data_IF_649235887498
#
_entry.id   IF_649235887498
#
_cell.length_a   1.000
_cell.length_b   1.000
_cell.length_c   1.000
_cell.angle_alpha   90.00
_cell.angle_beta   90.00
_cell.angle_gamma   90.00
#
_symmetry.space_group_name_H-M   'P 1'
#
loop_
_entity.id
_entity.type
_entity.pdbx_description
1 polymer ?
#
# COMPACT_ATOMS: atom_id res chain seq x y z
N UNK A 1 -33.94 -8.28 28.04
CA UNK A 1 -32.76 -8.21 28.43
C UNK A 1 -31.99 -8.55 27.33
N UNK A 2 -31.14 -8.30 26.57
CA UNK A 2 -30.20 -8.49 25.63
C UNK A 2 -29.68 -7.55 25.20
N UNK A 3 -29.23 -6.56 26.19
CA UNK A 3 -28.28 -5.42 25.46
C UNK A 3 -27.21 -5.74 24.91
N UNK A 4 -26.54 -5.35 23.73
CA UNK A 4 -24.90 -5.99 23.05
C UNK A 4 -25.18 -7.29 23.16
N UNK A 5 -24.86 -7.48 21.76
CA UNK A 5 -24.77 -8.91 21.18
C UNK A 5 -24.73 -8.59 19.20
N UNK A 6 -24.14 -7.53 18.64
CA UNK A 6 -24.33 -7.17 17.31
C UNK A 6 -23.07 -7.95 17.09
N UNK A 7 -22.87 -9.02 17.35
CA UNK A 7 -21.29 -9.67 17.27
C UNK A 7 -20.65 -10.26 16.44
N UNK A 8 -19.16 -9.56 15.80
CA UNK A 8 -18.23 -9.73 14.16
C UNK A 8 -18.85 -10.46 13.75
N UNK A 9 -20.06 -11.49 13.15
CA UNK A 9 -20.71 -12.03 12.21
C UNK A 9 -21.23 -11.10 11.02
N UNK A 10 -21.56 -9.99 11.27
CA UNK A 10 -22.31 -8.84 10.24
C UNK A 10 -21.45 -8.03 9.57
N UNK A 11 -20.08 -7.87 10.57
CA UNK A 11 -18.99 -7.32 10.13
C UNK A 11 -17.96 -8.06 9.23
N UNK A 12 -17.91 -9.03 9.20
CA UNK A 12 -17.55 -9.84 8.45
C UNK A 12 -18.16 -10.26 7.32
N UNK A 13 -19.70 -10.51 7.18
CA UNK A 13 -19.85 -10.90 6.44
C UNK A 13 -20.25 -9.44 5.41
N UNK A 14 -20.04 -8.44 5.65
CA UNK A 14 -19.97 -6.86 4.85
C UNK A 14 -18.54 -6.77 4.38
N UNK A 15 -17.48 -7.28 5.00
CA UNK A 15 -16.24 -7.32 4.29
C UNK A 15 -16.00 -8.51 3.37
N UNK A 16 -16.96 -9.70 3.80
CA UNK A 16 -16.59 -10.37 2.62
C UNK A 16 -17.02 -9.78 1.49
N UNK A 17 -18.63 -9.73 1.55
CA UNK A 17 -19.62 -8.97 0.45
C UNK A 17 -18.82 -8.07 -0.46
N UNK A 18 -17.47 -6.99 0.46
CA UNK A 18 -16.80 -5.77 -0.40
C UNK A 18 -16.00 -6.85 -1.09
N UNK A 19 -15.42 -7.26 -0.22
CA UNK A 19 -14.16 -8.38 -0.97
C UNK A 19 -14.69 -8.92 -2.54
N UNK A 20 -15.80 -9.61 -2.51
CA UNK A 20 -16.43 -10.30 -3.40
C UNK A 20 -16.74 -9.12 -4.60
N UNK A 21 -17.33 -8.47 -4.17
CA UNK A 21 -17.24 -7.19 -5.44
C UNK A 21 -16.01 -6.46 -5.68
N UNK A 22 -15.03 -6.72 -5.24
CA UNK A 22 -13.82 -6.28 -5.76
C UNK A 22 -13.06 -7.19 -6.28
N UNK A 23 -13.27 -8.20 -6.55
CA UNK A 23 -13.00 -9.92 -6.97
C UNK A 23 -13.70 -9.89 -8.46
N UNK A 24 -15.40 -9.75 -8.36
CA UNK A 24 -16.12 -9.51 -9.81
C UNK A 24 -15.83 -8.43 -10.35
N UNK A 25 -15.08 -7.77 -9.92
CA UNK A 25 -14.21 -6.36 -11.21
C UNK A 25 -12.85 -6.32 -10.76
N UNK A 26 -12.12 -7.76 -10.95
CA UNK A 26 -10.93 -8.00 -11.13
C UNK A 26 -9.55 -7.51 -10.62
N UNK A 27 -10.49 -7.06 -8.87
CA UNK A 27 -9.15 -6.88 -8.15
C UNK A 27 -8.26 -8.61 -7.68
N UNK A 28 -7.45 -8.63 -7.12
CA UNK A 28 -6.33 -9.56 -6.80
C UNK A 28 -6.79 -9.53 -5.03
N UNK A 29 -7.44 -11.02 -4.75
CA UNK A 29 -6.87 -10.94 -2.67
C UNK A 29 -5.48 -11.12 -2.96
N UNK A 30 -5.01 -10.65 -2.00
CA UNK A 30 -3.74 -10.89 -1.32
C UNK A 30 -3.78 -11.62 0.16
N UNK A 31 -3.01 -11.79 0.24
CA UNK A 31 -2.47 -12.14 1.55
C UNK A 31 -2.10 -11.24 2.56
N UNK A 32 -1.98 -11.19 4.12
CA UNK A 32 -0.91 -10.01 4.65
C UNK A 32 0.18 -10.20 5.17
N UNK A 33 0.26 -11.93 4.72
CA UNK A 33 1.86 -12.28 5.18
C UNK A 33 2.61 -11.74 3.81
N UNK A 34 2.25 -11.55 2.90
CA UNK A 34 2.92 -11.36 1.59
C UNK A 34 3.34 -9.80 1.45
N UNK A 35 3.10 -8.64 2.70
CA UNK A 35 2.65 -7.53 2.45
C UNK A 35 4.07 -7.48 3.49
N UNK A 36 5.06 -6.46 2.95
CA UNK A 36 6.95 -5.70 3.25
C UNK A 36 5.92 -5.29 4.34
N UNK A 37 6.04 -5.12 5.20
CA UNK A 37 5.49 -3.92 6.42
C UNK A 37 6.75 -3.21 6.74
N UNK A 38 8.09 -2.72 6.52
CA UNK A 38 9.13 -2.21 6.33
C UNK A 38 8.98 -1.08 4.97
N UNK A 39 8.75 -1.79 3.68
CA UNK A 39 8.64 -1.22 2.84
C UNK A 39 6.92 -0.64 2.38
N UNK A 40 6.14 -1.19 3.10
CA UNK A 40 4.71 -0.94 2.82
C UNK A 40 4.37 -0.83 1.66
N UNK A 41 4.55 -2.10 1.19
CA UNK A 41 4.75 -2.53 -0.61
C UNK A 41 3.86 -4.03 -0.46
N UNK A 42 3.22 -4.85 -1.40
CA UNK A 42 2.75 -5.78 -1.74
C UNK A 42 4.21 -6.20 -2.78
N UNK A 43 5.31 -6.73 -2.58
CA UNK A 43 6.83 -7.09 -3.55
C UNK A 43 6.29 -6.99 -4.83
N UNK A 44 5.52 -8.25 -4.72
CA UNK A 44 4.79 -9.20 -6.01
C UNK A 44 4.23 -8.04 -6.38
N UNK A 45 3.57 -7.59 -6.61
CA UNK A 45 2.65 -6.63 -7.57
C UNK A 45 3.66 -5.42 -8.57
N UNK A 46 4.70 -4.85 -7.17
CA UNK A 46 5.80 -4.35 -7.83
C UNK A 46 6.62 -4.80 -8.95
N UNK A 47 7.15 -5.88 -8.58
CA UNK A 47 8.20 -6.88 -9.16
C UNK A 47 7.29 -7.23 -10.67
N UNK A 48 6.23 -7.61 -10.23
CA UNK A 48 5.48 -8.82 -11.57
C UNK A 48 5.01 -7.53 -12.33
N UNK A 49 4.53 -5.96 -12.36
CA UNK A 49 4.24 -5.66 -12.87
C UNK A 49 5.15 -4.62 -14.27
N UNK A 50 6.63 -4.29 -13.44
CA UNK A 50 7.48 -3.95 -13.95
C UNK A 50 8.15 -5.32 -14.88
N UNK A 51 8.53 -6.10 -14.07
CA UNK A 51 8.77 -7.48 -15.37
C UNK A 51 7.75 -7.49 -16.41
N UNK A 52 6.42 -7.57 -16.42
CA UNK A 52 5.56 -8.00 -17.11
C UNK A 52 5.54 -7.00 -18.43
N UNK A 53 5.80 -5.54 -17.99
CA UNK A 53 5.81 -4.40 -19.04
C UNK A 53 6.53 -3.59 -19.42
N UNK A 54 7.51 -3.74 -18.50
CA UNK A 54 8.90 -3.13 -19.07
C UNK A 54 10.07 -4.26 -18.84
N UNK A 55 9.82 -5.59 -19.48
CA UNK A 55 11.19 -6.42 -19.62
C UNK A 55 12.42 -5.68 -20.06
N UNK A 56 12.55 -5.11 -21.11
CA UNK A 56 13.55 -4.54 -22.13
C UNK A 56 14.58 -3.94 -20.41
N UNK A 57 13.87 -2.69 -19.99
CA UNK A 57 14.48 -1.68 -18.94
C UNK A 57 14.63 -2.93 -17.26
N UNK A 58 14.31 -3.81 -17.51
CA UNK A 58 14.19 -4.95 -16.36
C UNK A 58 15.92 -5.70 -16.65
N UNK A 59 15.85 -6.00 -17.32
CA UNK A 59 17.17 -6.97 -18.27
C UNK A 59 18.40 -6.20 -17.95
N UNK A 60 18.19 -4.58 -18.20
CA UNK A 60 19.42 -3.97 -18.36
C UNK A 60 19.33 -3.88 -17.16
N UNK A 61 18.03 -3.29 -15.90
CA UNK A 61 18.30 -2.95 -14.27
C UNK A 61 19.43 -4.57 -14.34
N UNK A 62 19.13 -6.01 -14.13
CA UNK A 62 19.44 -6.78 -13.64
C UNK A 62 21.52 -6.72 -14.15
N UNK A 63 21.47 -6.55 -15.23
CA UNK A 63 22.77 -6.25 -15.49
C UNK A 63 23.93 -5.19 -14.94
N UNK A 64 22.94 -4.06 -14.41
CA UNK A 64 23.65 -2.72 -13.72
C UNK A 64 24.01 -3.44 -11.88
N UNK A 65 23.14 -4.21 -11.58
CA UNK A 65 22.74 -4.95 -10.21
C UNK A 65 22.75 -6.85 -10.17
N UNK A 66 23.85 -6.98 -10.47
CA UNK A 66 23.96 -8.17 -10.65
C UNK A 66 23.46 -9.49 -9.05
N UNK A 67 23.73 -8.64 -7.91
CA UNK A 67 23.39 -9.26 -6.80
C UNK A 67 22.04 -8.55 -6.32
N UNK A 68 20.96 -9.83 -6.62
CA UNK A 68 20.11 -9.43 -5.67
C UNK A 68 18.94 -7.99 -6.38
N UNK A 69 19.09 -8.03 -7.35
CA UNK A 69 18.53 -6.75 -8.31
C UNK A 69 16.93 -6.53 -7.97
N UNK A 70 16.07 -7.72 -7.37
CA UNK A 70 14.93 -7.31 -6.93
C UNK A 70 14.53 -6.25 -5.56
N UNK A 71 15.29 -6.85 -4.46
CA UNK A 71 15.44 -6.15 -3.62
C UNK A 71 15.81 -4.92 -3.41
N UNK A 72 17.12 -5.00 -4.79
CA UNK A 72 17.88 -3.44 -4.82
C UNK A 72 16.77 -2.44 -5.94
N UNK A 73 15.67 -2.84 -6.35
CA UNK A 73 14.51 -2.22 -6.88
C UNK A 73 13.47 -1.68 -6.04
N UNK A 74 13.15 -2.78 -4.83
CA UNK A 74 12.51 -2.85 -4.09
C UNK A 74 13.00 -1.36 -3.32
N UNK A 75 14.02 -1.40 -2.79
CA UNK A 75 14.74 -0.37 -2.26
C UNK A 75 14.42 1.22 -2.71
N UNK A 76 14.75 0.90 -3.77
CA UNK A 76 14.86 1.79 -4.54
C UNK A 76 13.94 2.29 -4.69
N UNK A 77 12.32 1.84 -4.95
CA UNK A 77 10.98 2.26 -4.77
C UNK A 77 10.82 3.05 -3.68
N UNK A 78 11.33 2.28 -2.51
CA UNK A 78 10.79 2.50 -1.08
C UNK A 78 11.93 4.02 -1.02
N UNK A 79 13.08 4.29 -1.48
CA UNK A 79 13.93 5.51 -1.71
C UNK A 79 12.75 6.71 -2.37
N UNK A 80 12.57 6.33 -3.17
CA UNK A 80 11.43 7.28 -3.84
C UNK A 80 10.06 7.96 -2.79
N UNK A 81 9.38 6.78 -2.28
CA UNK A 81 8.79 6.78 -1.36
C UNK A 81 9.06 7.78 -0.02
N UNK A 82 10.18 7.64 0.33
CA UNK A 82 10.67 8.61 1.43
C UNK A 82 10.88 9.69 1.10
N UNK A 83 10.99 9.75 0.05
CA UNK A 83 11.67 11.63 0.03
C UNK A 83 10.45 12.09 -0.39
N UNK A 84 9.11 11.78 0.05
CA UNK A 84 8.09 12.45 0.21
C UNK A 84 8.29 13.59 1.57
N UNK A 85 8.24 14.95 1.16
CA UNK A 85 8.68 16.35 2.14
C UNK A 85 6.98 16.47 2.40
N UNK A 86 6.86 16.52 3.59
CA UNK A 86 4.89 16.96 4.23
C UNK A 86 4.94 19.00 3.85
N UNK A 87 6.35 18.97 4.12
CA UNK A 87 6.19 20.69 3.82
C UNK A 87 6.53 21.26 2.25
N UNK A 88 7.02 20.71 1.32
CA UNK A 88 6.93 20.78 -0.31
C UNK A 88 6.43 21.40 -0.61
N UNK A 89 6.48 22.91 -1.13
CA UNK A 89 5.19 24.02 -2.25
C UNK A 89 6.39 23.43 -3.48
N UNK A 90 7.34 23.27 -3.74
CA UNK A 90 8.01 23.35 -4.72
C UNK A 90 6.98 22.10 -6.16
N UNK A 91 7.57 22.25 -7.44
CA UNK A 91 6.88 21.20 -8.57
C UNK A 91 7.68 20.00 -8.58
N UNK A 92 9.11 19.94 -8.21
CA UNK A 92 9.61 19.09 -7.92
C UNK A 92 9.83 17.54 -7.00
N UNK A 93 9.21 17.91 -6.18
CA UNK A 93 8.84 17.67 -5.04
C UNK A 93 7.79 16.57 -5.00
N UNK A 94 6.78 17.05 -6.29
CA UNK A 94 5.39 16.85 -6.56
C UNK A 94 5.71 14.93 -7.25
N UNK A 95 7.23 14.94 -7.50
CA UNK A 95 7.15 13.49 -7.84
C UNK A 95 7.72 12.58 -7.12
N UNK A 96 7.47 12.92 -5.45
CA UNK A 96 7.98 12.02 -4.65
C UNK A 96 6.79 11.27 -3.96
N UNK A 97 6.92 10.28 -2.95
CA UNK A 97 5.69 9.78 -2.08
C UNK A 97 4.81 9.07 -3.20
N UNK A 98 3.66 8.53 -2.39
CA UNK A 98 2.89 6.86 -3.18
C UNK A 98 2.49 8.16 -4.94
N UNK A 99 1.84 9.21 -4.80
CA UNK A 99 1.37 9.77 -5.89
C UNK A 99 2.36 10.32 -6.94
N UNK A 100 3.57 10.67 -6.14
CA UNK A 100 4.47 11.12 -7.26
C UNK A 100 5.08 9.73 -8.04
N UNK A 101 5.11 8.70 -7.07
CA UNK A 101 6.13 7.24 -7.66
C UNK A 101 4.91 6.92 -8.64
N UNK A 102 3.48 6.72 -8.84
CA UNK A 102 2.61 6.60 -9.66
C UNK A 102 2.40 6.98 -10.84
N UNK A 103 2.47 8.49 -10.93
CA UNK A 103 2.54 9.46 -12.10
C UNK A 103 3.81 9.50 -12.72
N UNK A 104 5.20 9.63 -12.08
CA UNK A 104 6.42 9.82 -12.81
C UNK A 104 7.50 8.63 -12.84
N UNK A 105 8.36 9.03 -13.80
CA UNK A 105 9.19 7.55 -14.01
C UNK A 105 9.74 7.34 -12.77
N UNK A 106 10.21 6.32 -12.09
CA UNK A 106 11.69 5.96 -11.26
C UNK A 106 12.64 6.11 -12.61
N UNK A 107 13.63 6.58 -12.37
CA UNK A 107 15.10 7.01 -13.13
C UNK A 107 15.79 6.09 -12.17
N UNK A 108 17.02 5.51 -12.38
CA UNK A 108 18.33 4.80 -12.34
C UNK A 108 19.15 4.55 -13.06
N UNK A 109 20.37 5.03 -13.35
CA UNK A 109 21.80 4.47 -14.15
C UNK A 109 21.38 3.96 -15.65
N UNK A 110 20.66 5.52 -16.39
CA UNK A 110 19.83 5.01 -17.36
C UNK A 110 18.79 4.33 -17.53
N UNK A 111 18.28 3.46 -16.77
CA UNK A 111 17.28 2.76 -16.64
C UNK A 111 16.06 3.50 -16.24
N UNK A 112 15.01 3.04 -16.57
CA UNK A 112 13.73 4.32 -16.45
C UNK A 112 12.21 3.32 -16.26
N UNK A 113 11.75 3.45 -15.01
CA UNK A 113 10.44 2.36 -15.22
C UNK A 113 9.02 3.36 -14.70
N UNK A 114 7.97 3.09 -14.82
CA UNK A 114 6.78 3.58 -14.60
C UNK A 114 6.31 2.43 -13.82
N UNK A 115 5.58 2.82 -12.60
CA UNK A 115 5.11 2.18 -11.34
C UNK A 115 3.53 1.78 -12.05
N UNK A 116 2.89 2.53 -12.55
CA UNK A 116 1.28 2.67 -12.65
C UNK A 116 1.49 3.13 -14.32
N UNK A 117 0.54 2.70 -15.26
CA UNK A 117 0.09 3.03 -16.36
C UNK A 117 -1.47 3.41 -16.30
N UNK A 118 -1.48 4.57 -16.14
CA UNK A 118 -3.02 5.22 -16.40
C UNK A 118 -3.77 4.91 -17.67
N UNK A 119 -5.20 5.55 -17.54
CA UNK A 119 -5.67 4.20 -18.81
C UNK A 119 -5.73 5.73 -20.13
N UNK A 120 -5.14 5.59 -21.01
CA UNK A 120 -5.10 6.55 -22.10
C UNK A 120 -6.27 7.30 -22.60
N UNK A 121 -5.85 8.38 -22.69
CA UNK A 121 -6.98 9.34 -23.31
C UNK A 121 -7.78 8.52 -24.65
N UNK A 122 -6.71 8.01 -25.31
CA UNK A 122 -7.33 7.58 -26.97
C UNK A 122 -6.44 6.26 -27.32
N UNK A 123 -7.35 5.15 -27.95
CA UNK A 123 -6.65 4.10 -28.14
C UNK A 123 -5.52 4.21 -29.22
N UNK A 124 -4.94 5.42 -29.53
CA UNK A 124 -4.20 5.27 -30.50
C UNK A 124 -2.92 4.65 -30.34
N UNK A 125 -2.21 3.94 -29.05
CA UNK A 125 -1.10 3.37 -28.85
C UNK A 125 -1.34 2.58 -27.83
N UNK A 126 -1.16 1.34 -28.70
CA UNK A 126 -2.06 -0.15 -28.38
C UNK A 126 -0.91 -0.76 -27.08
N UNK A 127 0.67 0.15 -26.86
CA UNK A 127 1.36 -0.24 -25.85
C UNK A 127 0.96 0.10 -24.49
N UNK A 128 0.27 1.28 -24.55
CA UNK A 128 -0.48 1.76 -23.52
C UNK A 128 -1.29 1.42 -22.53
N UNK A 129 -2.05 0.70 -23.79
CA UNK A 129 -3.24 -0.18 -23.28
C UNK A 129 -2.89 -1.47 -22.75
N UNK A 130 -2.30 -1.66 -23.54
CA UNK A 130 -1.64 -2.96 -23.04
C UNK A 130 -1.02 -3.05 -21.72
N UNK A 131 -0.17 -1.97 -21.30
CA UNK A 131 0.37 -1.57 -19.98
C UNK A 131 -0.70 -1.75 -18.95
N UNK A 132 -2.06 -0.45 -19.49
CA UNK A 132 -3.10 -0.40 -18.41
C UNK A 132 -3.53 -1.71 -18.09
N UNK A 133 -3.95 -2.70 -18.99
CA UNK A 133 -4.50 -3.88 -19.13
C UNK A 133 -3.89 -4.90 -17.94
N UNK A 134 -2.05 -4.60 -17.94
CA UNK A 134 -1.72 -5.24 -17.07
C UNK A 134 -1.37 -4.26 -15.60
N UNK A 135 -1.75 -3.29 -14.95
CA UNK A 135 -2.51 -2.92 -13.76
C UNK A 135 -2.74 -4.34 -12.69
N UNK A 136 -2.46 -4.43 -11.65
CA UNK A 136 -2.64 -5.27 -11.02
C UNK A 136 -3.15 -3.93 -9.54
N UNK A 137 -4.72 -4.18 -9.54
CA UNK A 137 -5.32 -3.67 -8.02
C UNK A 137 -5.38 -4.81 -7.45
N UNK A 138 -5.34 -4.81 -5.90
CA UNK A 138 -5.47 -6.10 -5.07
C UNK A 138 -5.46 -5.16 -3.76
N UNK A 139 -6.73 -6.39 -3.27
CA UNK A 139 -7.00 -5.53 -1.87
C UNK A 139 -6.56 -7.06 -1.02
N UNK A 140 -5.98 -6.26 0.32
CA UNK A 140 -5.66 -7.28 1.62
C UNK A 140 -6.38 -6.88 2.61
N UNK A 141 -7.16 -8.07 2.98
CA UNK A 141 -8.04 -8.17 4.41
C UNK A 141 -7.22 -7.96 5.77
N UNK A 142 -7.87 -7.57 6.79
CA UNK A 142 -6.94 -8.13 7.65
C UNK A 142 -5.71 -7.20 8.08
N UNK A 143 -4.97 -6.21 7.25
CA UNK A 143 -3.23 -6.22 6.91
C UNK A 143 -2.94 -6.11 8.35
N UNK A 144 -2.44 -5.96 8.91
CA UNK A 144 -1.03 -5.84 10.07
C UNK A 144 0.25 -4.99 9.50
N UNK A 145 0.02 -3.74 10.28
CA UNK A 145 1.13 -2.65 8.83
C UNK A 145 2.37 -2.54 9.84
N UNK A 146 2.00 -2.63 10.94
CA UNK A 146 3.47 -1.82 11.86
C UNK A 146 4.56 -3.10 11.75
N UNK A 147 5.67 -2.28 11.27
CA UNK A 147 7.09 -3.87 10.79
C UNK A 147 7.18 -3.26 12.61
N UNK A 148 7.08 -2.80 13.54
CA UNK A 148 7.57 -2.40 14.82
C UNK A 148 7.06 -3.65 15.56
N UNK A 149 5.96 -4.30 15.13
CA UNK A 149 5.31 -4.88 15.67
C UNK A 149 5.66 -7.34 15.63
N UNK A 150 6.63 -6.80 15.61
CA UNK A 150 7.55 -8.52 15.74
C UNK A 150 8.27 -8.74 17.05
N UNK A 151 8.35 -9.97 17.04
CA UNK A 151 8.82 -10.31 17.73
C UNK A 151 10.43 -10.05 18.20
N UNK A 152 11.07 -10.00 16.87
CA UNK A 152 12.52 -9.79 16.73
C UNK A 152 12.58 -8.29 17.33
N UNK A 153 11.51 -7.48 17.02
CA UNK A 153 11.78 -5.81 17.12
C UNK A 153 11.41 -5.60 18.52
N UNK A 154 11.15 -6.69 19.49
CA UNK A 154 10.84 -6.90 20.76
C UNK A 154 12.22 -7.69 21.77
N UNK A 155 12.50 -8.53 21.09
CA UNK A 155 13.98 -8.54 21.69
C UNK A 155 15.02 -8.37 21.54
N UNK A 156 14.95 -7.19 20.86
CA UNK A 156 16.30 -6.52 20.30
C UNK A 156 16.03 -4.76 21.10
N UNK A 157 14.89 -4.34 20.69
CA UNK A 157 14.82 -3.25 21.60
C UNK A 157 13.70 -3.11 22.92
N UNK A 158 13.46 -4.02 23.64
CA UNK A 158 12.38 -4.58 24.55
C UNK A 158 10.95 -3.68 24.60
N UNK A 159 10.67 -3.05 23.48
CA UNK A 159 9.71 -2.77 22.99
C UNK A 159 8.58 -3.00 22.07
N UNK A 160 7.63 -2.89 21.56
CA UNK A 160 6.76 -3.72 20.58
C UNK A 160 5.87 -3.08 20.15
N UNK A 161 5.48 -2.81 18.95
CA UNK A 161 4.15 -1.56 18.43
C UNK A 161 3.11 -2.85 18.63
N UNK A 162 2.11 -2.13 18.90
CA UNK A 162 0.77 -3.18 18.93
C UNK A 162 0.29 -3.86 17.52
N UNK A 163 0.18 -5.06 17.43
CA UNK A 163 -0.45 -5.29 16.49
C UNK A 163 -1.45 -5.30 15.89
N UNK A 164 -1.92 -3.98 15.40
CA UNK A 164 -3.01 -3.14 14.75
C UNK A 164 -3.18 -3.88 13.52
N UNK A 165 -4.78 -3.98 13.17
CA UNK A 165 -5.15 -4.51 11.84
C UNK A 165 -5.87 -3.27 11.05
N UNK A 166 -6.27 -3.25 10.24
CA UNK A 166 -6.82 -2.56 8.79
C UNK A 166 -7.62 -3.20 7.94
N UNK A 167 -9.29 -3.37 8.31
CA UNK A 167 -10.04 -4.16 7.49
C UNK A 167 -10.07 -4.35 6.16
N UNK A 168 -9.16 -3.39 5.37
CA UNK A 168 -9.15 -3.63 4.15
C UNK A 168 -8.04 -2.95 3.81
N UNK A 169 -7.13 -2.97 3.00
CA UNK A 169 -5.89 -2.36 2.08
C UNK A 169 -5.93 -2.42 0.93
N UNK A 170 -6.23 -1.51 0.08
CA UNK A 170 -5.71 -1.15 -1.11
C UNK A 170 -5.39 -0.76 -1.97
N UNK A 171 -4.60 -1.75 -2.95
CA UNK A 171 -3.01 -1.48 -3.48
C UNK A 171 -3.35 -1.17 -5.27
N UNK A 172 -2.31 -0.57 -5.60
CA UNK A 172 -2.26 -0.51 -7.23
C UNK A 172 -0.71 -1.04 -7.22
N UNK A 173 -0.82 -1.71 -7.80
CA UNK A 173 0.90 -2.44 -8.55
C UNK A 173 1.86 -2.37 -7.34
N UNK A 174 0.97 -3.35 -6.13
CA UNK A 174 1.79 -3.06 -4.83
C UNK A 174 2.35 -1.44 -3.91
N UNK A 175 1.61 -0.60 -4.78
CA UNK A 175 1.46 0.53 -4.19
C UNK A 175 0.50 0.85 -3.18
N UNK A 176 0.32 1.03 -1.80
CA UNK A 176 -0.90 1.44 -1.16
C UNK A 176 -1.49 2.30 -1.45
N UNK A 177 -2.56 2.47 -2.06
CA UNK A 177 -3.42 4.09 -2.19
C UNK A 177 -4.45 4.11 -0.95
N UNK A 178 -5.64 3.55 -0.53
CA UNK A 178 -6.41 3.10 0.14
C UNK A 178 -6.11 2.30 1.21
N UNK A 179 -7.19 3.07 2.84
CA UNK A 179 -7.65 1.97 3.77
C UNK A 179 -9.00 2.15 4.01
N UNK A 180 -9.27 0.95 4.51
CA UNK A 180 -10.90 1.36 4.60
C UNK A 180 -10.72 0.29 5.88
N UNK A 181 -11.46 1.15 7.22
CA UNK A 181 -12.24 0.45 8.01
C UNK A 181 -13.94 0.80 7.57
N UNK A 182 -13.96 -0.97 7.90
CA UNK A 182 -15.56 -1.16 8.22
C UNK A 182 -15.69 -1.34 9.37
N UNK A 183 -17.69 -0.29 9.19
CA UNK A 183 -18.50 -1.20 10.21
C UNK A 183 -20.03 -1.25 9.83
N UNK A 184 -20.66 -1.84 10.71
CA UNK A 184 -22.09 -2.25 10.27
C UNK A 184 -22.98 -1.18 10.91
N UNK A 185 -24.08 -0.65 10.39
CA UNK A 185 -24.70 0.60 10.35
C UNK A 185 -25.51 0.77 12.03
N UNK A 186 -24.38 1.57 12.64
CA UNK A 186 -25.00 2.19 13.88
C UNK A 186 -24.50 3.62 13.92
N UNK A 187 -25.81 4.47 13.89
CA UNK A 187 -25.39 6.70 13.29
C UNK A 187 -24.30 6.40 15.19
N UNK A 188 -24.30 6.19 16.57
CA UNK A 188 -23.34 6.27 16.99
C UNK A 188 -22.07 5.11 16.89
N UNK A 189 -22.39 3.97 16.11
CA UNK A 189 -20.88 3.65 15.84
C UNK A 189 -19.80 4.24 14.76
N UNK A 190 -20.56 5.08 14.12
CA UNK A 190 -19.62 5.42 12.73
C UNK A 190 -18.91 6.66 13.41
N UNK A 191 -19.56 7.68 14.28
CA UNK A 191 -18.51 8.92 14.94
C UNK A 191 -17.71 8.09 15.94
N UNK A 192 -17.66 7.02 16.18
CA UNK A 192 -16.85 6.25 17.41
C UNK A 192 -15.86 5.51 16.50
N UNK A 193 -16.10 5.20 15.57
CA UNK A 193 -14.90 4.43 14.33
C UNK A 193 -14.27 5.70 14.05
N UNK A 194 -15.16 6.54 13.81
CA UNK A 194 -13.81 7.80 13.32
C UNK A 194 -13.04 8.41 14.07
N UNK A 195 -13.53 8.40 15.01
CA UNK A 195 -12.57 9.10 16.50
C UNK A 195 -11.52 7.78 16.97
N UNK A 196 -11.92 6.46 16.84
CA UNK A 196 -10.91 5.39 16.87
C UNK A 196 -9.93 5.59 16.17
N UNK A 197 -9.96 5.69 14.37
CA UNK A 197 -9.02 5.91 13.45
C UNK A 197 -8.10 6.53 13.83
N UNK A 198 -8.52 8.24 13.91
CA UNK A 198 -7.68 9.37 14.64
C UNK A 198 -7.24 9.23 15.39
N UNK A 199 -7.53 8.20 16.69
CA UNK A 199 -6.73 8.03 18.04
C UNK A 199 -5.75 6.72 17.79
N UNK A 200 -5.87 5.68 17.12
CA UNK A 200 -5.31 4.20 16.70
C UNK A 200 -4.88 4.20 15.60
N UNK A 201 -5.10 4.88 14.55
CA UNK A 201 -4.05 4.53 13.61
C UNK A 201 -3.10 5.85 13.05
N UNK A 202 -2.12 6.06 13.68
CA UNK A 202 -1.30 7.28 14.02
C UNK A 202 -0.10 6.56 13.14
N UNK A 203 0.83 7.98 12.46
CA UNK A 203 1.67 7.88 11.21
C UNK A 203 2.77 7.74 12.40
N UNK A 204 3.10 7.81 13.33
CA UNK A 204 4.26 7.22 14.18
C UNK A 204 3.97 6.66 15.23
N UNK A 205 4.28 4.93 15.64
CA UNK A 205 3.71 4.25 16.72
C UNK A 205 4.31 4.98 18.50
N UNK A 206 3.05 5.08 19.29
CA UNK A 206 2.94 5.71 20.78
C UNK A 206 4.22 5.12 21.35
N UNK A 207 4.49 3.83 21.07
CA UNK A 207 5.46 2.94 22.28
C UNK A 207 6.58 3.01 21.42
N UNK A 208 6.91 2.45 20.37
CA UNK A 208 8.02 2.29 19.75
C UNK A 208 8.81 4.02 19.22
N UNK A 209 8.10 5.06 19.28
CA UNK A 209 7.95 6.14 18.51
C UNK A 209 8.74 5.87 17.36
N UNK A 210 8.29 5.09 16.45
CA UNK A 210 8.93 4.68 15.04
C UNK A 210 7.75 5.23 14.21
N UNK A 211 8.06 5.81 12.73
CA UNK A 211 7.00 5.86 11.64
C UNK A 211 6.49 4.39 11.22
N UNK A 212 5.01 4.68 11.14
CA UNK A 212 4.45 3.44 10.77
C UNK A 212 3.94 3.53 9.04
N UNK A 213 4.57 3.19 8.13
CA UNK A 213 4.93 3.38 6.53
C UNK A 213 3.98 3.68 6.07
N UNK A 214 3.07 2.95 6.67
CA UNK A 214 1.82 2.50 5.62
C UNK A 214 0.66 4.16 5.91
N UNK A 215 0.98 4.59 6.80
CA UNK A 215 0.23 5.66 7.56
C UNK A 215 0.87 7.01 7.53
N UNK A 216 2.32 7.05 7.19
CA UNK A 216 3.28 8.05 7.01
C UNK A 216 2.54 8.83 6.06
N UNK A 217 2.07 10.19 6.11
CA UNK A 217 1.43 10.93 5.30
C UNK A 217 2.34 11.28 3.74
N UNK A 218 1.88 11.21 2.73
CA UNK A 218 2.13 11.57 1.34
C UNK A 218 3.08 10.33 0.79
N UNK A 219 3.69 9.52 1.71
CA UNK A 219 4.44 8.31 1.95
C UNK A 219 3.59 7.04 1.61
N UNK A 220 2.70 6.80 2.39
CA UNK A 220 1.65 5.76 3.09
C UNK A 220 0.78 5.98 1.89
N UNK A 221 -0.43 5.22 2.29
CA UNK A 221 -1.99 5.19 1.73
C UNK A 221 -2.37 6.50 1.70
N UNK A 222 -2.70 7.16 0.32
CA UNK A 222 -3.46 8.47 0.33
C UNK A 222 -4.28 8.91 0.27
N UNK A 223 -5.48 7.92 1.01
CA UNK A 223 -6.84 7.94 1.17
C UNK A 223 -6.99 7.02 3.01
N UNK A 224 -7.81 7.68 3.79
CA UNK A 224 -8.22 6.52 4.28
C UNK A 224 -9.85 6.90 5.01
N UNK A 225 -10.21 5.49 4.90
CA UNK A 225 -11.74 5.51 4.89
C UNK A 225 -11.98 4.89 6.40
N UNK A 226 -12.68 5.63 7.52
CA UNK A 226 -13.42 5.10 8.28
C UNK A 226 -14.82 5.31 8.79
#
# INVERSE_FOLDING_TARGET
>A
MSVFGGDKANEYTFQNDMINQLLANGWLLGKPELYNRELALYEDDVLGFVKDTQDRQWQKYCKLYPNDPEQKFLERVALQLNKADPNAANKEMRTFGTLGVLRHELRDRGTRFRLCQFRPEHELNPDTLARYKKNRLRVVPELVYSPWATDEHLAATGVKAKAWRIDLVLFVNGLPVATLELKSEFKQAVQNAIRQYEITRLPVDPVTHKAEPLLTFKRGALVHFA
#
